data_IF_155168499637
#
_entry.id   IF_155168499637
#
_cell.length_a   1.000
_cell.length_b   1.000
_cell.length_c   1.000
_cell.angle_alpha   90.00
_cell.angle_beta   90.00
_cell.angle_gamma   90.00
#
_symmetry.space_group_name_H-M   'P 1'
#
loop_
_entity.id
_entity.type
_entity.pdbx_description
1 polymer ?
#
# COMPACT_ATOMS: atom_id res chain seq x y z
N UNK A 1 -32.81 -19.55 -45.68
CA UNK A 1 -31.68 -19.61 -45.04
C UNK A 1 -31.26 -18.47 -44.37
N UNK A 2 -31.65 -18.53 -43.06
CA UNK A 2 -31.77 -17.49 -42.32
C UNK A 2 -30.01 -16.86 -41.73
N UNK A 3 -30.17 -15.83 -42.22
CA UNK A 3 -28.33 -15.26 -41.47
C UNK A 3 -28.67 -14.09 -40.82
N UNK A 4 -28.61 -14.73 -39.34
CA UNK A 4 -28.48 -13.40 -38.31
C UNK A 4 -27.18 -12.73 -38.08
N UNK A 5 -27.08 -11.97 -38.52
CA UNK A 5 -25.52 -11.10 -38.47
C UNK A 5 -25.22 -9.99 -37.15
N UNK A 6 -25.22 -11.12 -36.04
CA UNK A 6 -24.69 -10.17 -34.73
C UNK A 6 -23.84 -9.92 -34.58
N UNK A 7 -24.01 -8.36 -34.88
CA UNK A 7 -23.04 -6.78 -35.01
C UNK A 7 -22.33 -6.96 -33.70
N UNK A 8 -21.07 -7.76 -32.87
CA UNK A 8 -20.58 -7.02 -31.72
C UNK A 8 -20.03 -5.50 -31.43
N UNK A 9 -20.58 -5.16 -30.99
CA UNK A 9 -20.34 -3.37 -30.17
C UNK A 9 -19.04 -3.53 -29.53
N UNK A 10 -17.62 -3.14 -29.74
CA UNK A 10 -17.08 -3.36 -28.53
C UNK A 10 -16.46 -1.87 -28.71
N UNK A 11 -17.02 -1.08 -27.49
CA UNK A 11 -16.74 -0.01 -26.92
C UNK A 11 -15.29 -0.34 -26.01
N UNK A 12 -14.19 -0.01 -26.76
CA UNK A 12 -12.84 0.11 -25.72
C UNK A 12 -12.97 1.45 -25.27
N UNK A 13 -13.49 1.67 -24.73
CA UNK A 13 -12.84 3.44 -24.10
C UNK A 13 -11.85 2.99 -23.08
N UNK A 14 -10.71 3.23 -23.65
CA UNK A 14 -9.55 3.66 -23.52
C UNK A 14 -9.85 4.87 -22.43
N UNK A 15 -9.80 5.11 -21.26
CA UNK A 15 -9.37 6.56 -20.93
C UNK A 15 -7.96 6.61 -20.79
N UNK A 16 -7.57 7.43 -21.52
CA UNK A 16 -6.33 7.81 -21.76
C UNK A 16 -6.04 9.05 -20.86
N UNK A 17 -6.12 8.37 -18.97
CA UNK A 17 -6.02 9.58 -18.45
C UNK A 17 -4.98 10.33 -18.71
N UNK A 18 -4.63 11.65 -17.85
CA UNK A 18 -3.40 12.24 -18.41
C UNK A 18 -2.49 11.95 -17.78
N UNK A 19 -0.97 12.10 -18.80
CA UNK A 19 0.26 12.05 -17.94
C UNK A 19 0.41 12.90 -17.25
N UNK A 20 -0.21 13.01 -16.22
CA UNK A 20 0.57 13.79 -14.87
C UNK A 20 0.94 13.14 -14.30
N UNK A 21 2.61 13.68 -14.06
CA UNK A 21 3.66 13.39 -13.50
C UNK A 21 3.23 12.38 -12.22
N UNK A 22 3.22 11.22 -12.24
CA UNK A 22 2.42 10.25 -11.03
C UNK A 22 3.87 10.34 -9.95
N UNK A 23 3.78 11.16 -9.53
CA UNK A 23 5.47 11.38 -8.24
C UNK A 23 5.14 10.83 -7.25
N UNK A 24 3.76 9.85 -6.70
CA UNK A 24 3.48 9.05 -5.65
C UNK A 24 3.07 7.94 -5.91
N UNK A 25 3.27 6.39 -5.19
CA UNK A 25 2.36 5.29 -5.38
C UNK A 25 1.97 5.13 -4.14
N UNK A 26 1.17 4.52 -3.60
CA UNK A 26 0.17 4.16 -2.44
C UNK A 26 0.72 2.71 -1.79
N UNK A 27 1.29 3.02 -0.41
CA UNK A 27 1.88 2.13 -0.05
C UNK A 27 0.74 1.50 1.02
N UNK A 28 0.09 0.28 1.11
CA UNK A 28 -0.72 -0.37 1.86
C UNK A 28 0.21 -1.23 3.07
N UNK A 29 -0.38 -0.45 4.33
CA UNK A 29 0.65 -1.07 5.64
C UNK A 29 -0.25 -2.46 6.43
N UNK A 30 -0.15 -3.85 6.21
CA UNK A 30 -1.12 -4.63 6.72
C UNK A 30 -0.52 -5.17 8.18
N UNK A 31 -1.01 -5.35 9.33
CA UNK A 31 -1.06 -5.54 10.50
C UNK A 31 -1.58 -7.01 10.50
N UNK A 32 -1.26 -8.29 10.95
CA UNK A 32 -2.05 -9.23 10.63
C UNK A 32 -1.67 -10.02 12.21
N UNK A 33 -1.19 -9.16 13.69
CA UNK A 33 -1.11 -9.09 14.68
C UNK A 33 -2.23 -8.85 15.54
N UNK A 34 -2.75 -9.40 16.25
CA UNK A 34 -3.23 -8.65 17.50
C UNK A 34 -3.48 -7.36 18.19
N UNK A 35 -1.92 -6.97 18.11
CA UNK A 35 -1.60 -6.06 18.98
C UNK A 35 -1.31 -4.71 17.76
N UNK A 36 -1.30 -3.72 18.05
CA UNK A 36 -1.21 -2.67 17.22
C UNK A 36 0.87 -2.30 17.45
N UNK A 37 0.86 -1.54 16.20
CA UNK A 37 1.87 -0.92 15.96
C UNK A 37 1.96 0.29 15.61
N UNK A 38 2.61 0.96 15.91
CA UNK A 38 3.85 2.28 15.42
C UNK A 38 4.13 2.25 13.98
N UNK A 39 3.83 3.33 13.02
CA UNK A 39 4.42 3.26 11.85
C UNK A 39 5.46 4.33 11.82
N UNK A 40 6.47 4.05 11.61
CA UNK A 40 7.42 4.98 10.96
C UNK A 40 8.02 5.02 9.39
N UNK A 41 8.30 6.38 8.72
CA UNK A 41 8.50 6.24 7.84
C UNK A 41 9.73 7.64 7.81
N UNK A 42 10.73 6.80 6.93
CA UNK A 42 12.07 8.03 6.90
C UNK A 42 12.39 8.55 8.49
N UNK A 43 12.61 7.64 9.30
CA UNK A 43 12.61 7.95 10.78
C UNK A 43 11.37 9.15 11.28
N UNK A 44 10.49 9.57 10.65
CA UNK A 44 9.02 10.72 11.44
C UNK A 44 7.46 9.09 11.38
N UNK A 45 7.40 9.43 12.52
CA UNK A 45 6.48 8.53 13.29
C UNK A 45 5.48 9.25 11.99
N UNK A 46 4.77 8.41 11.71
CA UNK A 46 3.40 8.48 10.67
C UNK A 46 1.73 8.23 11.87
N UNK A 47 1.72 6.99 12.30
CA UNK A 47 0.18 6.71 12.97
C UNK A 47 0.46 5.12 13.21
N UNK A 48 -0.55 5.50 14.30
CA UNK A 48 -0.38 4.08 14.99
C UNK A 48 -1.37 3.01 14.13
N UNK A 49 -1.34 1.49 13.76
CA UNK A 49 -2.38 0.84 13.33
C UNK A 49 -2.73 -0.47 13.83
N UNK A 50 -3.74 -0.28 14.33
CA UNK A 50 -4.66 -1.30 14.73
C UNK A 50 -3.96 -2.70 14.52
N UNK A 51 -4.20 -3.75 15.58
CA UNK A 51 -3.73 -5.41 15.39
C UNK A 51 -5.02 -5.97 13.93
N UNK A 52 -4.72 -6.59 13.19
CA UNK A 52 -5.58 -7.33 12.48
C UNK A 52 -6.32 -5.73 11.16
N UNK A 53 -5.72 -5.23 11.21
CA UNK A 53 -6.12 -3.66 10.23
C UNK A 53 -5.03 -3.65 9.56
N UNK A 54 -5.69 -2.65 8.20
CA UNK A 54 -4.55 -1.61 7.02
C UNK A 54 -4.99 -0.51 6.89
N UNK A 55 -4.11 0.05 6.69
CA UNK A 55 -3.86 1.13 6.19
C UNK A 55 -2.83 1.48 5.42
N UNK A 56 -3.67 2.68 4.18
CA UNK A 56 -2.63 2.97 2.81
C UNK A 56 -1.68 4.29 3.21
N UNK A 57 -0.67 4.95 2.90
CA UNK A 57 0.33 6.01 2.81
C UNK A 57 0.61 6.39 1.41
N UNK A 58 0.02 7.63 0.96
CA UNK A 58 0.52 8.06 0.13
C UNK A 58 2.44 8.03 -0.11
N UNK A 59 3.21 7.73 -0.61
CA UNK A 59 4.52 7.95 -0.82
C UNK A 59 4.94 8.56 -1.66
N UNK A 60 6.22 9.42 -1.89
CA UNK A 60 6.42 10.21 -3.26
C UNK A 60 7.78 8.84 -3.52
N UNK A 61 7.89 9.20 -4.60
CA UNK A 61 8.57 7.85 -5.83
C UNK A 61 9.76 8.19 -4.94
N UNK A 62 10.70 7.45 -4.53
CA UNK A 62 12.15 6.93 -4.66
C UNK A 62 11.99 5.72 -3.80
N UNK A 63 13.40 5.87 -2.44
CA UNK A 63 13.41 4.33 -1.57
C UNK A 63 13.27 5.00 -0.49
N UNK A 64 12.50 4.27 0.42
CA UNK A 64 12.10 5.06 1.78
C UNK A 64 11.90 3.69 3.21
N UNK A 65 12.54 4.11 4.02
CA UNK A 65 12.81 3.07 5.32
C UNK A 65 11.17 3.37 5.70
N UNK A 66 10.95 1.93 6.16
CA UNK A 66 9.94 2.03 6.84
C UNK A 66 10.14 0.98 8.01
N UNK A 67 9.61 1.28 9.23
CA UNK A 67 9.98 0.49 10.56
C UNK A 67 8.16 0.51 11.64
N UNK A 68 8.40 -0.26 11.53
CA UNK A 68 7.31 -0.48 12.51
C UNK A 68 7.81 -1.13 14.14
N UNK A 69 7.29 -0.92 15.21
CA UNK A 69 7.15 -1.27 16.52
C UNK A 69 6.09 -1.36 16.89
N UNK A 70 6.21 -2.69 18.03
CA UNK A 70 4.87 -2.81 18.68
C UNK A 70 4.56 -2.47 19.98
N UNK A 71 3.76 -1.60 20.34
CA UNK A 71 2.99 -1.02 21.06
C UNK A 71 2.58 -1.49 22.40
N UNK A 72 2.18 -3.26 22.32
CA UNK A 72 1.41 -3.76 23.30
C UNK A 72 1.74 -5.43 22.85
N UNK A 73 1.06 -5.66 24.13
CA UNK A 73 1.35 -7.50 23.48
C UNK A 73 2.86 -8.52 24.18
N UNK A 74 3.97 -7.61 24.31
CA UNK A 74 5.62 -7.98 24.58
C UNK A 74 5.76 -8.78 25.76
N UNK A 75 6.18 -9.60 25.81
CA UNK A 75 6.89 -9.85 27.36
C UNK A 75 7.98 -9.11 27.78
N UNK A 76 9.36 -8.92 27.13
CA UNK A 76 10.36 -8.72 27.42
C UNK A 76 10.39 -7.12 26.44
N UNK A 77 10.71 -7.15 25.45
CA UNK A 77 10.98 -6.21 24.20
C UNK A 77 10.01 -5.99 23.35
N UNK A 78 9.65 -5.11 22.85
CA UNK A 78 9.08 -4.55 21.67
C UNK A 78 9.31 -5.28 20.60
N UNK A 79 8.59 -5.96 19.84
CA UNK A 79 8.55 -6.49 18.31
C UNK A 79 9.06 -5.21 17.39
N UNK A 80 9.80 -4.83 16.75
CA UNK A 80 10.96 -3.98 15.68
C UNK A 80 10.69 -4.85 14.27
N UNK A 81 10.33 -4.18 13.50
CA UNK A 81 10.38 -4.96 12.00
C UNK A 81 10.96 -3.33 10.63
N UNK A 82 11.59 -3.82 9.99
CA UNK A 82 12.04 -2.78 8.94
C UNK A 82 12.37 -3.38 8.07
N UNK A 83 11.78 -2.61 6.88
CA UNK A 83 11.99 -2.80 5.34
C UNK A 83 12.69 -1.52 4.38
N UNK A 84 12.83 -1.71 3.50
CA UNK A 84 13.02 -0.92 2.61
C UNK A 84 11.89 -0.79 1.26
N UNK A 85 11.41 0.05 1.05
CA UNK A 85 9.96 0.45 -0.23
C UNK A 85 10.62 0.64 -1.08
N UNK A 86 10.89 0.16 -2.38
CA UNK A 86 11.01 0.81 -3.73
C UNK A 86 9.55 1.65 -3.94
N UNK A 87 9.18 2.66 -3.87
CA UNK A 87 8.07 3.00 -4.30
C UNK A 87 8.10 3.94 -5.77
N UNK A 88 7.53 3.65 -6.76
CA UNK A 88 7.19 4.32 -8.18
C UNK A 88 6.04 5.15 -8.34
N UNK A 89 5.76 5.74 -9.12
CA UNK A 89 5.01 6.81 -8.98
C UNK A 89 3.74 5.65 -9.98
N UNK A 90 2.40 5.93 -9.25
CA UNK A 90 0.67 5.41 -9.81
C UNK A 90 0.73 3.62 -9.26
N UNK A 91 1.89 3.57 -8.70
CA UNK A 91 2.25 2.26 -7.84
C UNK A 91 1.15 1.97 -6.90
N UNK A 92 0.59 0.65 -6.59
CA UNK A 92 0.03 0.33 -5.32
C UNK A 92 0.96 -0.70 -5.23
N UNK A 93 1.71 -0.40 -3.30
CA UNK A 93 1.93 -1.70 -3.16
C UNK A 93 1.90 -1.71 -2.19
N UNK A 94 2.10 -3.32 -1.10
CA UNK A 94 1.83 -3.62 0.00
C UNK A 94 2.74 -3.95 1.30
N UNK A 95 2.86 -4.06 2.45
CA UNK A 95 3.87 -4.73 3.26
C UNK A 95 2.77 -5.11 4.23
N UNK A 96 3.28 -6.00 4.32
CA UNK A 96 2.62 -7.04 5.41
C UNK A 96 3.30 -7.29 6.57
N UNK A 97 3.05 -7.07 8.10
CA UNK A 97 4.14 -7.42 8.69
C UNK A 97 2.58 -8.22 10.21
N UNK A 98 3.90 -8.73 10.90
CA UNK A 98 3.02 -8.96 11.81
C UNK A 98 2.59 -8.79 13.27
#
# INVERSE_FOLDING_TARGET
MMSLILSSVMFFSCSKDSIDNCLTGTVRFTNTSSNPYDLWVDGTYQFRLSGNTFRELDLTEGQHNAQVEQVSGYILYPTIKETTLSVFGCQEREWIFP
#
